data_IF_930846803189
#
_entry.id   IF_930846803189
#
_cell.length_a   1.000
_cell.length_b   1.000
_cell.length_c   1.000
_cell.angle_alpha   90.00
_cell.angle_beta   90.00
_cell.angle_gamma   90.00
#
_symmetry.space_group_name_H-M   'P 1'
#
loop_
_entity.id
_entity.type
_entity.pdbx_description
1 polymer ?
#
# COMPACT_ATOMS: atom_id res chain seq x y z
N UNK A 1 -39.46 -1.44 11.69
CA UNK A 1 -40.13 -0.91 9.98
C UNK A 1 -39.04 -0.72 9.18
N UNK A 2 -40.00 -1.34 8.00
CA UNK A 2 -38.84 -2.52 6.78
C UNK A 2 -39.08 -1.43 5.57
N UNK A 3 -38.19 -1.16 5.54
CA UNK A 3 -38.64 -0.22 4.11
C UNK A 3 -38.66 -1.55 2.76
N UNK A 4 -39.73 -1.49 2.23
CA UNK A 4 -39.97 -2.33 0.69
C UNK A 4 -39.78 -1.57 -0.16
N UNK A 5 -38.44 -2.19 -1.21
CA UNK A 5 -38.36 -1.57 -2.59
C UNK A 5 -38.81 -2.06 -3.46
N UNK A 6 -39.67 -1.46 -4.22
CA UNK A 6 -40.29 -1.75 -5.44
C UNK A 6 -39.00 -1.90 -6.61
N UNK A 7 -39.00 -2.72 -7.15
CA UNK A 7 -38.24 -2.80 -8.29
C UNK A 7 -39.32 -2.63 -9.59
N UNK A 8 -38.56 -0.99 -10.13
CA UNK A 8 -39.79 -1.50 -11.72
C UNK A 8 -38.91 -1.35 -12.31
N UNK A 9 -39.02 -2.99 -13.12
CA UNK A 9 -39.03 -2.64 -14.29
C UNK A 9 -39.35 -2.58 -15.87
N UNK A 10 -38.04 -1.80 -16.79
CA UNK A 10 -38.72 -0.99 -17.83
C UNK A 10 -38.01 -1.95 -18.88
N UNK A 11 -38.95 -2.34 -19.28
CA UNK A 11 -38.98 -3.59 -20.54
C UNK A 11 -39.43 -2.40 -21.73
N UNK A 12 -38.20 -2.22 -22.21
CA UNK A 12 -38.83 -1.23 -23.82
C UNK A 12 -37.83 -2.11 -24.39
N UNK A 13 -39.61 -2.63 -25.68
CA UNK A 13 -39.03 -3.38 -26.84
C UNK A 13 -38.59 -2.30 -27.67
N UNK A 14 -37.71 -2.23 -28.47
CA UNK A 14 -37.52 -1.71 -29.93
C UNK A 14 -36.84 -3.24 -30.75
N UNK A 15 -38.42 -2.86 -31.58
CA UNK A 15 -38.53 -3.13 -33.03
C UNK A 15 -37.61 -2.52 -33.82
N UNK A 16 -36.43 -2.98 -34.45
CA UNK A 16 -36.67 -3.18 -36.20
C UNK A 16 -38.04 -1.79 -37.14
N UNK A 17 -36.59 -1.71 -37.44
CA UNK A 17 -36.82 -1.09 -38.15
C UNK A 17 -35.78 -1.16 -39.35
N UNK A 18 -36.19 -1.92 -40.60
CA UNK A 18 -35.53 -2.49 -41.92
C UNK A 18 -34.78 -1.52 -42.91
N UNK A 19 -33.35 -1.14 -43.06
CA UNK A 19 -32.88 -0.20 -44.53
C UNK A 19 -32.90 -1.30 -45.56
N UNK A 20 -33.25 -1.00 -46.83
CA UNK A 20 -33.68 -1.84 -47.91
C UNK A 20 -32.19 -0.73 -48.33
N UNK A 21 -31.27 -1.29 -48.04
CA UNK A 21 -29.82 -0.95 -49.33
C UNK A 21 -29.26 -2.22 -49.49
N UNK A 22 -29.22 -2.52 -50.47
CA UNK A 22 -28.26 -3.82 -51.45
C UNK A 22 -27.23 -3.28 -51.44
N UNK A 23 -26.06 -3.32 -49.82
CA UNK A 23 -24.92 -3.33 -50.46
C UNK A 23 -24.17 -4.74 -50.71
N UNK A 24 -23.72 -4.16 -52.06
CA UNK A 24 -22.71 -5.94 -52.44
C UNK A 24 -21.76 -6.58 -51.72
N UNK A 25 -22.12 -7.75 -51.06
CA UNK A 25 -21.45 -8.21 -50.34
C UNK A 25 -19.93 -8.58 -50.71
N UNK A 26 -19.19 -7.62 -49.90
CA UNK A 26 -18.02 -7.32 -50.11
C UNK A 26 -17.63 -8.76 -49.36
N UNK A 27 -16.35 -9.46 -50.38
CA UNK A 27 -15.98 -10.69 -49.46
C UNK A 27 -15.02 -9.70 -47.79
N UNK A 28 -15.01 -10.69 -46.72
CA UNK A 28 -14.62 -10.14 -45.93
C UNK A 28 -13.37 -9.95 -46.13
N UNK A 29 -12.84 -9.06 -45.65
CA UNK A 29 -11.53 -8.42 -45.72
C UNK A 29 -10.69 -9.81 -44.64
N UNK A 30 -9.28 -10.26 -45.31
CA UNK A 30 -8.97 -10.79 -44.59
C UNK A 30 -8.31 -10.39 -43.26
N UNK A 31 -8.63 -10.91 -41.97
CA UNK A 31 -8.00 -10.42 -40.91
C UNK A 31 -5.86 -10.15 -40.88
N UNK A 32 -6.03 -8.82 -41.50
CA UNK A 32 -4.38 -9.04 -41.01
C UNK A 32 -3.82 -9.65 -39.85
N UNK A 33 -3.19 -10.72 -39.51
CA UNK A 33 -2.88 -10.70 -38.54
C UNK A 33 -1.96 -9.92 -37.48
N UNK A 34 -1.89 -9.91 -36.35
CA UNK A 34 -1.02 -8.90 -35.10
C UNK A 34 0.10 -8.74 -36.32
N UNK A 35 0.25 -7.54 -37.24
CA UNK A 35 1.42 -6.77 -37.82
C UNK A 35 2.85 -6.40 -36.49
N UNK A 36 3.60 -7.75 -36.93
CA UNK A 36 4.88 -7.52 -36.13
C UNK A 36 5.18 -6.01 -36.09
N UNK A 37 4.97 -5.76 -34.36
CA UNK A 37 5.17 -3.86 -34.14
C UNK A 37 7.00 -4.13 -34.40
N UNK A 38 7.31 -3.68 -35.17
CA UNK A 38 8.87 -3.06 -35.46
C UNK A 38 8.93 -1.98 -34.39
N UNK A 39 9.68 -2.20 -33.52
CA UNK A 39 10.05 -1.52 -32.27
C UNK A 39 10.88 -1.00 -32.86
N UNK A 40 11.47 0.47 -32.48
CA UNK A 40 12.70 1.11 -32.72
C UNK A 40 14.10 0.00 -32.18
N UNK A 41 14.59 -0.18 -33.32
CA UNK A 41 15.87 -0.93 -32.80
C UNK A 41 16.13 -0.65 -31.55
N UNK A 42 15.95 -1.86 -30.16
CA UNK A 42 16.65 -2.12 -29.09
C UNK A 42 17.43 -1.81 -28.99
N UNK A 43 18.73 -0.99 -29.74
CA UNK A 43 20.18 -1.34 -29.20
C UNK A 43 20.53 -1.27 -27.98
N UNK A 44 20.92 -2.19 -27.18
CA UNK A 44 20.90 -2.44 -26.14
C UNK A 44 22.01 -0.81 -24.75
N UNK A 45 22.11 0.10 -25.25
CA UNK A 45 22.80 1.12 -25.38
C UNK A 45 22.32 2.00 -24.19
N UNK A 46 20.66 1.68 -24.29
CA UNK A 46 19.72 2.72 -23.40
C UNK A 46 19.73 1.95 -22.00
N UNK A 47 19.41 0.29 -21.77
CA UNK A 47 20.01 -0.52 -21.10
C UNK A 47 20.88 -0.40 -19.54
N UNK A 48 22.15 0.58 -19.94
CA UNK A 48 22.94 0.17 -19.64
C UNK A 48 22.72 1.68 -17.62
N UNK A 49 22.52 2.81 -18.88
CA UNK A 49 22.22 4.06 -17.87
C UNK A 49 21.05 3.35 -16.64
N UNK A 50 19.94 2.92 -17.11
CA UNK A 50 18.87 2.62 -16.04
C UNK A 50 19.12 1.22 -15.62
N UNK A 51 20.05 0.27 -15.98
CA UNK A 51 20.59 -0.69 -14.99
C UNK A 51 21.37 0.17 -13.98
N UNK A 52 22.54 0.98 -14.41
CA UNK A 52 22.90 1.56 -13.04
C UNK A 52 22.24 2.55 -12.07
N UNK A 53 21.63 3.24 -12.61
CA UNK A 53 20.30 3.91 -11.96
C UNK A 53 19.27 2.77 -10.99
N UNK A 54 19.56 1.66 -11.49
CA UNK A 54 18.81 1.31 -10.49
C UNK A 54 19.62 0.34 -9.37
N UNK A 55 20.78 -0.07 -9.29
CA UNK A 55 21.70 -0.15 -8.33
C UNK A 55 22.08 1.20 -7.60
N UNK A 56 22.66 2.58 -8.18
CA UNK A 56 22.57 3.47 -7.51
C UNK A 56 21.32 3.74 -6.50
N UNK A 57 20.21 3.33 -6.72
CA UNK A 57 19.16 3.33 -5.82
C UNK A 57 18.77 2.66 -4.87
N UNK A 58 19.04 0.98 -5.39
CA UNK A 58 19.58 0.17 -4.01
C UNK A 58 20.15 0.26 -3.54
N UNK A 59 21.79 0.83 -4.02
CA UNK A 59 22.82 1.03 -3.12
C UNK A 59 22.10 2.08 -2.03
N UNK A 60 21.62 3.17 -2.40
CA UNK A 60 21.14 4.52 -1.83
C UNK A 60 20.51 3.79 -0.50
N UNK A 61 19.63 3.31 -0.85
CA UNK A 61 18.71 2.59 0.00
C UNK A 61 19.27 1.65 1.08
N UNK A 62 20.41 0.92 0.36
CA UNK A 62 20.93 0.04 1.29
C UNK A 62 21.81 1.00 2.51
N UNK A 63 22.62 1.56 2.35
CA UNK A 63 23.35 2.69 2.83
C UNK A 63 22.82 3.31 3.64
N UNK A 64 21.92 4.28 3.58
CA UNK A 64 20.83 4.81 4.35
C UNK A 64 20.40 3.51 5.56
N UNK A 65 20.08 2.35 5.20
CA UNK A 65 19.25 1.89 6.34
C UNK A 65 20.66 1.09 6.71
N UNK A 66 22.03 0.57 6.38
CA UNK A 66 22.98 0.68 7.34
C UNK A 66 23.70 1.88 8.02
N UNK A 67 23.04 2.99 7.58
CA UNK A 67 23.68 4.50 8.49
C UNK A 67 22.53 4.37 9.52
N UNK A 68 21.09 4.02 9.02
CA UNK A 68 20.31 4.21 10.51
C UNK A 68 20.69 2.82 11.43
N UNK A 69 21.09 1.67 11.15
CA UNK A 69 21.64 0.76 12.12
C UNK A 69 22.87 0.97 12.67
N UNK A 70 23.91 1.99 12.20
CA UNK A 70 25.52 2.43 13.01
C UNK A 70 25.06 3.29 13.78
N UNK A 71 23.80 4.72 13.50
CA UNK A 71 23.63 5.44 14.25
C UNK A 71 23.11 5.07 15.93
N UNK A 72 22.78 3.28 16.00
CA UNK A 72 22.95 2.84 17.31
C UNK A 72 23.90 1.54 17.10
N UNK A 73 24.77 2.32 18.39
CA UNK A 73 25.73 1.60 19.04
C UNK A 73 24.85 0.86 19.72
N UNK A 74 25.72 -0.53 19.80
CA UNK A 74 24.76 -1.79 20.22
C UNK A 74 25.25 -1.82 21.74
N UNK A 75 24.64 -0.91 22.80
CA UNK A 75 23.96 -1.02 23.77
C UNK A 75 23.33 -1.84 24.36
N UNK A 76 23.43 -2.88 25.13
CA UNK A 76 22.16 -3.98 25.42
C UNK A 76 21.67 -2.84 26.47
N UNK A 77 20.53 -2.57 26.19
CA UNK A 77 19.75 -2.55 27.53
C UNK A 77 17.84 -2.21 26.80
N UNK A 78 17.49 -3.11 27.08
CA UNK A 78 15.79 -3.15 26.58
C UNK A 78 15.31 -1.61 26.74
N UNK A 79 14.79 -0.65 25.63
CA UNK A 79 14.65 0.20 25.38
C UNK A 79 13.60 0.40 23.99
N UNK A 80 12.75 0.23 23.72
CA UNK A 80 12.10 0.93 22.63
C UNK A 80 13.02 2.20 22.25
N UNK A 81 13.23 2.67 20.66
CA UNK A 81 13.48 3.11 20.23
C UNK A 81 12.49 4.43 19.69
N UNK A 82 11.93 4.98 20.91
CA UNK A 82 11.24 5.90 21.16
C UNK A 82 11.77 7.03 20.10
N UNK A 83 11.86 7.38 18.88
CA UNK A 83 11.89 8.18 17.38
C UNK A 83 11.68 9.45 18.08
N UNK A 84 12.23 10.13 19.08
CA UNK A 84 11.20 11.37 19.53
C UNK A 84 11.37 12.26 18.43
N UNK A 85 9.92 12.69 17.25
CA UNK A 85 10.23 13.40 16.56
C UNK A 85 11.20 14.90 16.90
N UNK A 86 11.73 15.24 16.06
CA UNK A 86 12.39 16.75 16.07
C UNK A 86 11.21 17.40 16.40
N UNK A 87 11.26 18.51 17.53
CA UNK A 87 10.28 19.65 18.08
C UNK A 87 9.60 20.62 17.43
N UNK A 88 10.07 20.36 15.74
CA UNK A 88 9.51 21.12 14.40
C UNK A 88 8.84 20.49 13.59
N UNK A 89 8.64 18.85 13.38
CA UNK A 89 7.84 18.09 12.69
C UNK A 89 6.37 18.61 12.73
N UNK A 90 5.71 19.05 11.53
CA UNK A 90 4.20 19.22 11.00
C UNK A 90 3.43 18.01 11.90
N UNK A 91 2.33 18.39 12.43
CA UNK A 91 1.37 17.07 12.72
C UNK A 91 1.02 16.10 11.68
N UNK A 92 0.83 16.75 10.20
CA UNK A 92 1.15 15.96 8.98
C UNK A 92 2.26 14.93 8.87
N UNK A 93 3.56 15.57 9.12
CA UNK A 93 4.64 14.55 9.39
C UNK A 93 4.62 13.50 10.48
N UNK A 94 3.88 13.77 11.73
CA UNK A 94 4.14 12.88 12.52
C UNK A 94 3.26 11.77 12.22
N UNK A 95 1.94 12.43 11.91
CA UNK A 95 0.76 11.39 11.38
C UNK A 95 1.59 10.02 10.08
N UNK A 96 2.21 10.82 9.18
CA UNK A 96 2.48 9.44 8.34
C UNK A 96 4.30 9.04 8.76
N UNK A 97 4.93 9.53 9.57
CA UNK A 97 5.61 9.07 9.99
C UNK A 97 5.09 7.76 11.44
N UNK A 98 4.33 7.87 11.90
CA UNK A 98 3.74 6.87 12.76
C UNK A 98 3.16 5.76 11.40
N UNK A 99 2.36 5.76 10.14
CA UNK A 99 1.74 4.96 9.56
C UNK A 99 2.90 4.56 8.87
N UNK A 100 3.92 4.81 8.04
CA UNK A 100 5.44 4.12 8.01
C UNK A 100 6.13 3.52 9.18
N UNK A 101 5.66 3.54 10.50
CA UNK A 101 6.42 2.88 11.40
C UNK A 101 5.64 1.52 11.45
N UNK A 102 4.71 1.66 11.76
CA UNK A 102 3.10 0.56 11.40
C UNK A 102 4.04 -0.56 10.30
N UNK A 103 3.59 0.80 9.05
CA UNK A 103 4.24 -0.39 7.83
C UNK A 103 5.30 -1.39 7.92
N UNK A 104 6.01 -0.73 8.27
CA UNK A 104 7.43 -1.46 8.52
C UNK A 104 7.35 -2.23 9.88
N UNK A 105 6.49 -2.39 10.37
CA UNK A 105 5.97 -3.37 11.72
C UNK A 105 5.35 -4.54 10.89
N UNK A 106 4.81 -4.06 10.09
CA UNK A 106 3.53 -5.20 9.12
C UNK A 106 4.21 -6.22 8.02
N UNK A 107 5.14 -5.40 7.70
CA UNK A 107 6.50 -6.13 6.55
C UNK A 107 7.90 -6.87 7.44
N UNK A 108 7.84 -6.85 8.70
CA UNK A 108 8.43 -7.22 9.67
C UNK A 108 7.83 -8.33 9.97
N UNK A 109 6.57 -8.46 10.64
CA UNK A 109 5.79 -9.46 10.97
C UNK A 109 5.58 -10.27 10.09
N UNK A 110 5.00 -10.07 8.98
CA UNK A 110 4.63 -11.31 8.17
C UNK A 110 5.02 -11.34 6.67
N UNK A 111 6.56 -10.57 6.39
CA UNK A 111 7.34 -10.74 5.35
C UNK A 111 7.55 -10.10 4.38
N UNK A 112 8.31 -10.29 3.35
CA UNK A 112 8.80 -9.06 2.23
C UNK A 112 7.68 -9.07 0.97
N UNK A 113 6.42 -9.91 0.85
CA UNK A 113 5.77 -9.77 -0.08
C UNK A 113 4.41 -8.90 0.65
N UNK A 114 4.64 -8.18 2.03
CA UNK A 114 3.33 -7.37 1.94
C UNK A 114 3.78 -5.83 2.25
N UNK A 115 5.32 -5.93 1.72
CA UNK A 115 5.58 -4.13 1.27
C UNK A 115 4.93 -3.57 0.48
N UNK A 116 4.67 -4.65 -0.56
CA UNK A 116 3.86 -4.64 -2.08
C UNK A 116 2.50 -4.11 -1.76
N UNK A 117 1.59 -5.03 -0.46
CA UNK A 117 0.27 -4.56 -0.09
C UNK A 117 -0.05 -3.05 -0.41
N UNK A 118 -1.25 -2.74 -0.84
CA UNK A 118 -1.91 -1.30 -0.79
C UNK A 118 -3.04 -1.82 0.34
N UNK A 119 -3.39 -0.34 0.83
CA UNK A 119 -4.17 -0.48 2.48
C UNK A 119 -5.48 -1.04 2.19
N UNK A 120 -6.00 -1.36 0.90
CA UNK A 120 -7.57 -2.18 1.17
C UNK A 120 -7.45 -3.32 0.91
N UNK A 121 -6.20 -4.01 0.17
CA UNK A 121 -5.28 -5.30 0.38
C UNK A 121 -4.97 -5.49 1.96
N UNK A 122 -4.08 -4.69 2.35
CA UNK A 122 -4.25 -4.75 4.19
C UNK A 122 -5.25 -4.79 4.65
N UNK A 123 -6.65 -4.13 4.67
CA UNK A 123 -7.55 -4.16 5.19
C UNK A 123 -8.72 -5.50 4.60
N UNK A 124 -8.35 -5.87 3.73
CA UNK A 124 -9.04 -7.44 3.34
C UNK A 124 -8.18 -8.73 4.03
N UNK A 125 -7.40 -8.63 4.76
CA UNK A 125 -6.54 -9.93 4.94
C UNK A 125 -7.23 -9.85 6.20
N UNK A 126 -7.73 -11.22 6.88
CA UNK A 126 -7.69 -11.95 7.62
C UNK A 126 -6.63 -12.04 8.48
N UNK A 127 -5.21 -12.26 8.17
CA UNK A 127 -3.93 -13.06 8.84
C UNK A 127 -3.39 -11.41 9.47
N UNK A 128 -4.19 -10.18 8.98
CA UNK A 128 -3.91 -9.28 10.12
C UNK A 128 -4.70 -8.80 11.16
N UNK A 129 -5.59 -9.17 10.82
CA UNK A 129 -7.19 -9.52 12.22
C UNK A 129 -7.01 -10.81 13.18
N UNK A 130 -6.36 -11.69 12.35
CA UNK A 130 -5.84 -12.87 13.83
C UNK A 130 -5.00 -12.36 14.68
N UNK A 131 -3.85 -11.45 14.22
CA UNK A 131 -2.87 -11.26 14.35
C UNK A 131 -2.90 -9.89 15.96
N UNK A 132 -3.94 -9.01 15.52
CA UNK A 132 -3.57 -7.97 16.26
C UNK A 132 -4.65 -7.62 16.69
N UNK A 133 -6.20 -8.57 16.54
CA UNK A 133 -7.27 -8.23 16.99
C UNK A 133 -8.31 -7.51 15.82
N UNK A 134 -9.35 -8.16 15.33
CA UNK A 134 -10.30 -7.05 14.43
C UNK A 134 -10.39 -5.46 14.72
N UNK A 135 -10.61 -5.29 15.93
CA UNK A 135 -10.80 -3.87 16.34
C UNK A 135 -9.67 -3.32 15.53
N UNK A 136 -8.40 -3.61 16.47
CA UNK A 136 -7.08 -2.84 16.53
C UNK A 136 -6.57 -2.85 14.58
N UNK A 137 -6.85 -3.84 14.21
CA UNK A 137 -6.30 -4.24 12.40
C UNK A 137 -7.72 -2.89 11.86
N UNK A 138 -9.19 -2.85 12.26
CA UNK A 138 -9.52 -1.39 11.70
C UNK A 138 -9.38 -0.06 11.76
N UNK A 139 -8.74 -0.07 13.38
CA UNK A 139 -7.83 1.03 13.13
C UNK A 139 -6.61 1.42 13.10
N UNK A 140 -5.83 0.62 12.86
CA UNK A 140 -4.62 0.51 11.67
C UNK A 140 -4.80 0.57 10.01
N UNK A 141 -6.14 0.21 9.78
CA UNK A 141 -6.09 0.55 8.20
C UNK A 141 -6.86 1.93 8.44
N UNK A 142 -7.43 2.60 9.19
CA UNK A 142 -8.12 3.88 8.88
C UNK A 142 -6.82 4.86 9.26
N UNK A 143 -6.24 4.83 10.58
CA UNK A 143 -4.92 5.13 10.10
C UNK A 143 -3.67 5.26 9.24
N UNK A 144 -3.39 4.47 8.07
CA UNK A 144 -3.30 4.09 7.06
C UNK A 144 -3.96 4.99 6.15
N UNK A 145 -4.50 4.58 5.96
CA UNK A 145 -5.41 5.69 4.79
C UNK A 145 -5.74 7.14 5.33
N UNK A 146 -5.80 7.64 7.09
CA UNK A 146 -5.45 8.95 6.75
C UNK A 146 -3.71 9.34 6.32
N UNK A 147 -3.29 9.04 6.74
CA UNK A 147 -1.89 9.25 6.24
C UNK A 147 -1.57 9.23 4.40
N UNK A 148 -2.16 8.61 3.84
CA UNK A 148 -2.15 8.17 2.20
C UNK A 148 -2.62 9.58 1.90
N UNK A 149 -4.09 10.08 2.55
CA UNK A 149 -4.39 11.30 2.12
C UNK A 149 -4.23 12.20 2.43
N UNK A 150 -3.61 12.29 3.66
CA UNK A 150 -2.71 13.73 3.94
C UNK A 150 -1.60 13.79 2.88
N UNK A 151 -0.75 12.79 2.84
CA UNK A 151 0.21 12.15 1.78
C UNK A 151 -0.38 13.07 0.82
N UNK A 152 -1.06 12.27 -0.06
CA UNK A 152 -1.32 13.09 -1.73
C UNK A 152 -2.26 14.35 -1.61
N UNK A 153 -3.17 14.51 -0.28
CA UNK A 153 -4.32 15.69 -1.00
C UNK A 153 -3.23 16.90 -0.19
N UNK A 154 -1.84 16.76 0.71
CA UNK A 154 -1.49 18.08 0.96
C UNK A 154 -2.37 18.97 2.22
N UNK A 155 -3.42 18.16 2.20
CA UNK A 155 -4.40 18.82 3.38
C UNK A 155 -3.69 18.60 5.14
N UNK A 156 -3.81 19.56 5.54
CA UNK A 156 -3.40 19.63 6.93
C UNK A 156 -4.34 19.10 7.82
N UNK A 157 -4.26 17.63 8.61
CA UNK A 157 -4.88 17.39 9.44
C UNK A 157 -5.79 17.93 10.24
N UNK A 158 -7.11 18.24 10.30
CA UNK A 158 -7.89 18.97 11.49
C UNK A 158 -6.96 18.46 12.79
N UNK A 159 -6.94 19.79 14.29
CA UNK A 159 -6.34 19.96 15.59
C UNK A 159 -6.99 18.76 16.21
N UNK A 160 -8.52 18.31 15.73
CA UNK A 160 -9.69 17.84 16.31
C UNK A 160 -9.75 15.76 16.50
N UNK A 161 -8.13 15.24 16.02
CA UNK A 161 -8.33 14.20 16.33
C UNK A 161 -7.45 13.76 17.35
N UNK A 162 -8.40 14.19 18.32
CA UNK A 162 -7.89 13.44 19.55
C UNK A 162 -6.37 14.01 20.18
N UNK A 163 -6.43 13.48 21.94
CA UNK A 163 -4.93 13.23 22.08
C UNK A 163 -4.16 12.96 21.40
N UNK A 164 -2.65 13.84 21.02
CA UNK A 164 -1.41 13.21 20.20
C UNK A 164 -0.94 12.22 21.19
N UNK A 165 -0.81 12.30 22.66
CA UNK A 165 0.05 11.40 23.57
C UNK A 165 -1.06 9.80 23.45
N UNK A 166 -2.24 9.76 23.82
CA UNK A 166 -2.93 8.50 23.35
C UNK A 166 -2.35 8.28 22.49
N UNK A 167 -2.77 9.16 20.79
CA UNK A 167 -2.79 8.18 19.79
C UNK A 167 -0.77 7.49 19.61
N UNK A 168 0.08 8.17 20.34
CA UNK A 168 1.46 8.09 20.19
C UNK A 168 1.51 6.59 20.87
N UNK A 169 0.72 6.35 22.56
CA UNK A 169 0.68 5.41 23.09
C UNK A 169 -0.23 4.16 22.54
N UNK A 170 -1.13 4.16 21.58
CA UNK A 170 -1.65 3.06 20.82
C UNK A 170 -0.90 3.34 20.05
N UNK A 171 -0.69 3.80 19.09
CA UNK A 171 0.91 3.12 18.15
C UNK A 171 1.68 2.28 18.91
N UNK A 172 2.01 2.87 19.87
CA UNK A 172 3.49 2.25 20.59
C UNK A 172 3.06 0.60 21.12
N UNK A 173 1.71 0.82 21.41
CA UNK A 173 1.00 -0.95 21.74
C UNK A 173 1.31 -2.08 20.44
N UNK A 174 0.58 -1.00 19.17
CA UNK A 174 0.21 -1.62 18.03
C UNK A 174 1.76 -2.21 17.67
N UNK A 175 3.01 -2.02 17.71
CA UNK A 175 4.28 -1.90 17.47
C UNK A 175 4.68 -3.22 18.24
N UNK A 176 4.88 -3.04 19.52
CA UNK A 176 4.86 -4.05 20.66
C UNK A 176 3.83 -5.28 20.35
N UNK A 177 2.65 -5.11 19.75
CA UNK A 177 1.75 -6.48 19.56
C UNK A 177 2.42 -7.01 17.95
N UNK A 178 2.76 -6.24 17.57
CA UNK A 178 3.46 -6.59 15.89
C UNK A 178 4.45 -7.66 16.02
N UNK A 179 5.77 -7.23 16.81
CA UNK A 179 6.97 -7.67 17.55
C UNK A 179 6.89 -8.82 18.08
N UNK A 180 6.27 -8.89 19.13
CA UNK A 180 5.92 -9.85 19.99
C UNK A 180 5.67 -11.11 19.20
N UNK A 181 4.95 -11.07 17.99
CA UNK A 181 4.46 -12.22 17.43
C UNK A 181 5.12 -12.61 16.46
N UNK A 182 6.07 -11.85 16.00
CA UNK A 182 7.50 -12.58 14.84
C UNK A 182 8.02 -13.53 15.66
N UNK A 183 8.04 -13.35 17.08
CA UNK A 183 9.10 -14.21 17.71
C UNK A 183 9.18 -15.78 18.11
N UNK A 184 7.76 -16.30 17.61
CA UNK A 184 7.09 -17.28 17.83
C UNK A 184 7.06 -18.51 16.72
N UNK A 185 7.72 -17.67 15.45
CA UNK A 185 7.29 -18.51 14.69
C UNK A 185 8.52 -19.17 14.09
N UNK A 186 10.32 -18.88 14.76
CA UNK A 186 11.02 -19.24 14.28
C UNK A 186 11.39 -20.69 14.87
N UNK A 187 10.67 -21.35 14.82
CA UNK A 187 11.55 -23.18 16.33
C UNK A 187 10.80 -24.03 15.42
N UNK A 188 10.47 -24.47 14.29
CA UNK A 188 9.44 -25.53 13.82
C UNK A 188 10.25 -25.91 12.47
N UNK A 189 11.51 -26.46 12.36
CA UNK A 189 12.50 -26.48 11.63
C UNK A 189 14.11 -26.97 11.78
N UNK A 190 13.97 -27.10 12.85
CA UNK A 190 15.56 -28.37 12.85
C UNK A 190 15.11 -29.71 12.80
#
# INVERSE_FOLDING_TARGET
>A
MTPTFQGTATTEALSVLGSPDGFPLLPPRPNPGPEPWHGPGVDGWWAVPISAAIVLVGLGIALRARRRRRSHPARVSSAIPATRPSSSSSPADRLVARAEAIREAIITAFGPSWAARTTEELASSPELADRIGADRSCRVIALLAEADRVKFSGEVPSEDQGDPEDLDRWVAEILAALSAAGATSTSIGR
#
